data_IF_224142054822
#
_entry.id   IF_224142054822
#
_cell.length_a   1.000
_cell.length_b   1.000
_cell.length_c   1.000
_cell.angle_alpha   90.00
_cell.angle_beta   90.00
_cell.angle_gamma   90.00
#
_symmetry.space_group_name_H-M   'P 1'
#
loop_
_entity.id
_entity.type
_entity.pdbx_description
1 polymer ?
#
# COMPACT_ATOMS: atom_id res chain seq x y z
N UNK A 1 -10.82 21.49 9.55
CA UNK A 1 -9.68 20.42 8.73
C UNK A 1 -9.15 19.81 9.31
N UNK A 2 -8.67 18.57 8.77
CA UNK A 2 -7.78 17.27 9.62
C UNK A 2 -6.83 17.77 8.98
N UNK A 3 -6.19 18.06 9.95
CA UNK A 3 -4.21 18.81 9.56
C UNK A 3 -3.70 17.25 9.24
N UNK A 4 -3.75 16.38 10.29
CA UNK A 4 -2.95 15.12 9.81
C UNK A 4 -3.18 14.47 8.45
N UNK A 5 -2.16 13.84 7.76
CA UNK A 5 -2.23 12.89 6.81
C UNK A 5 -3.47 11.69 6.89
N UNK A 6 -3.91 10.92 5.93
CA UNK A 6 -4.69 10.20 5.91
C UNK A 6 -3.79 9.29 6.55
N UNK A 7 -4.04 7.69 7.10
CA UNK A 7 -3.56 6.56 7.47
C UNK A 7 -4.06 5.69 6.52
N UNK A 8 -2.92 4.65 5.98
CA UNK A 8 -2.96 4.08 4.62
C UNK A 8 -4.26 2.74 4.74
N UNK A 9 -3.74 2.44 6.40
CA UNK A 9 -4.66 1.45 6.64
C UNK A 9 -6.11 1.67 6.96
N UNK A 10 -6.71 2.49 7.23
CA UNK A 10 -8.23 3.13 7.32
C UNK A 10 -8.90 3.80 5.98
N UNK A 11 -8.00 3.82 4.41
CA UNK A 11 -8.26 3.86 3.70
C UNK A 11 -8.51 2.32 3.40
N UNK A 12 -7.29 1.15 3.46
CA UNK A 12 -7.51 -0.23 2.93
C UNK A 12 -8.92 -0.70 3.55
N UNK A 13 -9.19 -0.53 5.07
CA UNK A 13 -10.05 -1.39 5.97
C UNK A 13 -11.35 -1.18 5.34
N UNK A 14 -11.36 0.33 5.24
CA UNK A 14 -13.33 0.92 5.06
C UNK A 14 -13.02 0.77 3.57
N UNK A 15 -12.51 0.91 2.34
CA UNK A 15 -12.44 0.16 1.29
C UNK A 15 -13.20 -0.86 1.08
N UNK A 16 -12.56 -1.85 1.45
CA UNK A 16 -12.85 -3.33 1.24
C UNK A 16 -14.00 -3.71 2.07
N UNK A 17 -14.30 -3.07 3.01
CA UNK A 17 -15.52 -2.85 3.80
C UNK A 17 -16.64 -2.85 2.81
N UNK A 18 -16.62 -1.80 2.07
CA UNK A 18 -17.25 -1.09 1.26
C UNK A 18 -17.26 -1.61 -0.60
N UNK A 19 -16.18 -2.56 -0.61
CA UNK A 19 -16.07 -3.62 -1.57
C UNK A 19 -17.05 -4.93 -1.61
N UNK A 20 -17.42 -5.13 -0.26
CA UNK A 20 -17.70 -6.63 0.23
C UNK A 20 -19.13 -5.99 0.40
N UNK A 21 -19.58 -4.84 0.70
CA UNK A 21 -20.99 -4.61 1.01
C UNK A 21 -21.56 -4.45 -0.51
N UNK A 22 -20.53 -4.07 -1.73
CA UNK A 22 -20.86 -4.29 -3.00
C UNK A 22 -21.53 -5.34 -3.85
N UNK A 23 -20.58 -6.51 -3.04
CA UNK A 23 -21.49 -8.09 -3.77
C UNK A 23 -22.23 -8.48 -2.71
N UNK A 24 -22.40 -7.88 -1.62
CA UNK A 24 -23.41 -8.23 -0.93
C UNK A 24 -24.75 -7.55 -1.74
N UNK A 25 -24.87 -6.57 -1.35
CA UNK A 25 -25.87 -5.93 -1.94
C UNK A 25 -26.45 -5.62 -3.66
N UNK A 26 -25.03 -5.43 -4.08
CA UNK A 26 -25.41 -4.91 -5.23
C UNK A 26 -25.54 -3.63 -5.86
N UNK A 27 -25.58 -2.76 -4.53
CA UNK A 27 -25.43 -1.23 -4.91
C UNK A 27 -24.09 -0.48 -5.08
N UNK A 28 -24.20 0.05 -6.59
CA UNK A 28 -23.12 1.08 -7.12
C UNK A 28 -22.23 1.82 -5.85
N UNK A 29 -23.22 2.30 -4.86
CA UNK A 29 -22.72 3.53 -4.29
C UNK A 29 -21.62 2.91 -3.73
N UNK A 30 -21.61 1.42 -3.05
CA UNK A 30 -20.68 0.86 -2.18
C UNK A 30 -19.28 0.78 -3.17
N UNK A 31 -19.51 0.41 -4.09
CA UNK A 31 -18.21 0.49 -5.08
C UNK A 31 -17.76 1.59 -5.85
N UNK A 32 -18.20 2.42 -5.52
CA UNK A 32 -17.96 3.75 -5.83
C UNK A 32 -17.09 4.32 -4.93
N UNK A 33 -17.52 3.55 -3.55
CA UNK A 33 -16.94 4.53 -1.91
C UNK A 33 -15.94 3.43 -2.09
N UNK A 34 -15.66 2.41 -1.85
CA UNK A 34 -14.04 1.79 -2.47
C UNK A 34 -13.34 2.15 -3.28
N UNK A 35 -13.64 2.12 -4.67
CA UNK A 35 -12.46 2.90 -5.39
C UNK A 35 -12.35 4.57 -5.07
N UNK A 36 -13.24 5.53 -4.71
CA UNK A 36 -12.55 6.59 -3.87
C UNK A 36 -11.67 6.33 -3.30
N UNK A 37 -11.88 5.78 -1.93
CA UNK A 37 -10.85 5.31 -0.82
C UNK A 37 -9.95 5.03 -0.79
N UNK A 38 -9.89 3.83 -1.89
CA UNK A 38 -8.53 2.89 -1.56
C UNK A 38 -7.40 3.97 -2.73
N UNK A 39 -7.87 4.32 -3.75
CA UNK A 39 -7.45 5.45 -4.60
C UNK A 39 -7.27 6.49 -4.17
N UNK A 40 -7.59 6.76 -3.31
CA UNK A 40 -6.95 8.32 -2.51
C UNK A 40 -5.53 8.43 -2.11
N UNK A 41 -5.21 6.65 -1.84
CA UNK A 41 -4.11 6.83 -1.22
C UNK A 41 -3.49 6.50 -2.04
N UNK A 42 -3.56 5.98 -3.44
CA UNK A 42 -2.67 5.76 -4.81
C UNK A 42 -2.22 7.41 -5.35
N UNK A 43 -3.70 8.18 -5.26
CA UNK A 43 -3.05 9.46 -5.90
C UNK A 43 -2.86 10.61 -5.21
N UNK A 44 -2.71 10.92 -4.02
CA UNK A 44 -3.13 11.75 -3.16
C UNK A 44 -1.62 12.28 -2.39
N UNK A 45 -1.42 13.48 -2.89
CA UNK A 45 0.28 14.32 -2.30
C UNK A 45 0.37 14.05 -0.74
N UNK A 46 -1.29 13.75 -0.31
CA UNK A 46 -0.63 13.76 1.43
C UNK A 46 -0.68 12.36 1.82
N UNK A 47 -0.75 11.21 0.80
CA UNK A 47 -0.65 9.66 1.08
C UNK A 47 0.50 9.31 0.42
N UNK A 48 1.28 10.45 -0.65
CA UNK A 48 2.67 9.70 -1.11
C UNK A 48 4.05 10.88 -1.29
N UNK A 49 5.16 9.93 -1.36
CA UNK A 49 6.12 11.26 -1.52
C UNK A 49 6.71 10.30 -2.88
N UNK A 50 6.97 11.63 -3.62
CA UNK A 50 7.82 10.85 -5.19
C UNK A 50 6.84 9.72 -5.34
N UNK A 51 5.53 9.63 -6.10
CA UNK A 51 4.42 8.72 -5.98
C UNK A 51 4.81 7.58 -5.57
N UNK A 52 5.75 6.93 -4.60
CA UNK A 52 5.50 5.97 -3.67
C UNK A 52 5.02 6.35 -2.56
N UNK A 53 4.23 5.55 -1.61
CA UNK A 53 3.44 5.20 -0.40
C UNK A 53 4.37 5.88 0.75
N UNK A 54 4.02 7.00 1.37
CA UNK A 54 5.19 7.93 2.24
C UNK A 54 5.36 6.53 3.69
N UNK A 55 6.36 7.11 4.57
CA UNK A 55 6.12 6.31 5.69
C UNK A 55 5.10 7.31 6.45
N UNK A 56 4.39 5.73 7.40
CA UNK A 56 3.69 6.86 8.60
C UNK A 56 3.87 6.59 10.08
N UNK A 57 4.93 6.66 9.91
CA UNK A 57 6.36 6.82 11.16
C UNK A 57 6.37 5.33 11.51
N UNK A 58 7.54 5.36 12.24
CA UNK A 58 8.37 4.34 12.30
C UNK A 58 8.23 3.80 14.31
N UNK A 59 7.02 4.14 14.49
CA UNK A 59 6.50 3.15 15.62
C UNK A 59 5.88 1.50 15.14
N UNK A 60 5.97 0.41 16.14
CA UNK A 60 5.60 -0.73 15.78
C UNK A 60 4.53 -0.88 14.84
N UNK A 61 3.43 0.22 15.12
CA UNK A 61 1.95 0.02 14.94
C UNK A 61 1.79 0.56 13.28
N UNK A 62 2.84 2.22 13.73
CA UNK A 62 2.47 3.15 12.30
C UNK A 62 3.66 2.38 10.85
N UNK A 63 4.52 1.19 11.54
CA UNK A 63 5.37 0.73 10.33
C UNK A 63 4.58 -0.49 9.62
N UNK A 64 3.29 -0.95 9.97
CA UNK A 64 2.53 -1.87 9.70
C UNK A 64 1.15 -1.47 9.04
N UNK A 65 0.84 -0.34 8.87
CA UNK A 65 0.10 0.48 8.26
C UNK A 65 -0.34 0.06 6.55
N UNK A 66 0.86 -0.36 5.67
CA UNK A 66 0.82 -0.36 4.34
C UNK A 66 0.94 -1.56 4.39
N UNK A 67 0.92 -2.68 5.02
CA UNK A 67 0.69 -3.85 5.23
C UNK A 67 -0.58 -4.61 5.41
N UNK A 68 -1.63 -3.35 5.54
CA UNK A 68 -3.16 -3.44 6.03
C UNK A 68 -3.72 -2.89 4.66
N UNK A 69 -3.16 -1.46 4.16
CA UNK A 69 -3.65 -1.29 2.81
C UNK A 69 -3.38 -2.31 1.72
N UNK A 70 -2.04 -2.83 1.28
CA UNK A 70 -1.93 -3.58 0.19
C UNK A 70 -2.50 -4.33 -0.13
N UNK A 71 -3.16 -5.63 0.47
CA UNK A 71 -3.83 -6.73 0.25
C UNK A 71 -5.57 -5.99 -0.01
N UNK A 72 -6.08 -5.65 0.31
CA UNK A 72 -7.45 -4.86 -0.01
C UNK A 72 -7.17 -3.98 -1.43
N UNK A 73 -5.82 -3.04 -1.60
CA UNK A 73 -5.87 -2.59 -2.44
C UNK A 73 -5.77 -3.28 -3.96
N UNK A 74 -5.27 -4.21 -4.03
CA UNK A 74 -4.66 -5.86 -4.35
C UNK A 74 -5.94 -6.29 -5.12
N UNK A 75 -6.98 -6.73 -3.44
CA UNK A 75 -8.39 -7.25 -3.61
C UNK A 75 -9.13 -6.18 -5.29
N UNK A 76 -9.14 -4.50 -4.96
CA UNK A 76 -10.03 -3.80 -5.77
C UNK A 76 -9.16 -3.74 -7.05
N UNK A 77 -7.97 -3.72 -6.95
CA UNK A 77 -7.01 -4.20 -8.60
C UNK A 77 -7.87 -5.40 -9.24
N UNK A 78 -7.37 -6.31 -8.33
CA UNK A 78 -8.73 -7.76 -9.20
C UNK A 78 -9.90 -7.53 -9.22
N UNK A 79 -10.64 -6.76 -8.76
CA UNK A 79 -12.01 -7.05 -8.77
C UNK A 79 -12.53 -6.16 -10.25
N UNK A 80 -13.87 -7.15 -10.84
CA UNK A 80 -13.93 -6.76 -12.68
C UNK A 80 -14.47 -5.28 -12.49
N UNK A 81 -15.37 -5.09 -11.25
CA UNK A 81 -16.14 -3.73 -10.83
C UNK A 81 -15.19 -2.85 -10.78
N UNK A 82 -13.94 -3.11 -10.47
CA UNK A 82 -12.90 -1.79 -10.50
C UNK A 82 -13.25 -0.71 -11.59
N UNK A 83 -12.44 -1.20 -13.16
CA UNK A 83 -12.47 -0.63 -14.17
C UNK A 83 -11.30 -0.36 -14.35
N UNK A 84 -11.19 1.00 -14.50
CA UNK A 84 -10.23 2.12 -14.36
C UNK A 84 -9.22 2.39 -13.52
N UNK A 85 -9.98 1.82 -12.35
CA UNK A 85 -9.08 1.96 -11.11
C UNK A 85 -8.45 0.98 -10.96
N UNK A 86 -8.74 0.08 -11.21
CA UNK A 86 -8.47 -1.63 -10.90
C UNK A 86 -6.99 -1.63 -11.90
N UNK A 87 -6.72 -0.48 -13.16
CA UNK A 87 -5.63 -0.79 -14.01
C UNK A 87 -4.61 -0.10 -13.29
N UNK A 88 -5.15 1.07 -12.94
CA UNK A 88 -4.37 2.11 -12.13
C UNK A 88 -3.91 1.48 -10.76
N UNK A 89 -4.29 1.18 -9.93
CA UNK A 89 -3.97 0.60 -8.92
C UNK A 89 -2.67 -0.95 -9.84
N UNK A 90 -2.99 -1.49 -10.48
CA UNK A 90 -1.98 -2.50 -10.48
C UNK A 90 -0.64 -1.36 -11.05
N UNK A 91 -0.30 -0.59 -11.76
CA UNK A 91 0.38 0.20 -11.84
C UNK A 91 1.01 0.68 -11.02
N UNK A 92 0.53 1.40 -10.04
CA UNK A 92 0.82 2.07 -8.89
C UNK A 92 1.13 1.05 -7.95
N UNK A 93 0.86 -0.21 -7.54
CA UNK A 93 1.60 -1.18 -7.10
C UNK A 93 3.17 -1.91 -7.46
N UNK A 94 3.04 -2.02 -8.71
CA UNK A 94 3.84 -2.53 -9.63
C UNK A 94 5.22 -1.21 -9.55
N UNK A 95 5.06 0.49 -9.74
CA UNK A 95 5.72 0.93 -9.35
C UNK A 95 6.60 1.19 -8.05
N UNK A 96 5.75 0.97 -6.58
CA UNK A 96 5.65 0.86 -5.77
C UNK A 96 7.06 -0.46 -5.15
N UNK A 97 6.40 -1.76 -5.71
CA UNK A 97 7.36 -3.03 -6.12
C UNK A 97 8.64 -2.76 -6.11
N UNK A 98 8.98 -1.99 -7.58
CA UNK A 98 9.76 -2.10 -8.19
C UNK A 98 11.07 -0.88 -7.45
N UNK A 99 10.35 0.14 -7.02
CA UNK A 99 11.66 1.11 -6.38
C UNK A 99 11.84 0.41 -4.51
N UNK A 100 11.07 -0.70 -4.23
CA UNK A 100 11.02 -1.05 -3.05
C UNK A 100 12.33 -1.99 -3.70
N UNK A 101 12.60 -3.05 -4.62
CA UNK A 101 13.34 -4.04 -5.07
C UNK A 101 14.71 -2.93 -5.23
N UNK A 102 14.35 -1.62 -5.58
CA UNK A 102 16.19 -1.39 -6.10
C UNK A 102 16.39 -0.95 -5.16
N UNK A 103 15.93 -0.07 -3.98
CA UNK A 103 16.36 0.41 -2.90
C UNK A 103 16.44 -0.84 -1.52
N UNK A 104 16.53 -2.19 -1.87
CA UNK A 104 16.95 -3.03 -0.72
C UNK A 104 18.33 -2.91 -0.95
N UNK A 105 18.82 -2.94 0.50
CA UNK A 105 20.87 -2.93 0.33
C UNK A 105 20.80 -4.51 0.38
N UNK A 106 21.58 -4.58 -0.76
CA UNK A 106 21.95 -5.49 -1.25
C UNK A 106 23.61 -6.13 -0.68
N UNK A 107 24.00 -5.08 -0.27
CA UNK A 107 25.72 -5.30 0.01
C UNK A 107 25.29 -5.69 1.22
N UNK A 108 24.55 -5.46 2.41
CA UNK A 108 23.99 -6.66 3.46
C UNK A 108 23.30 -7.59 3.63
N UNK A 109 23.80 -8.48 2.50
CA UNK A 109 23.18 -9.68 1.96
C UNK A 109 23.41 -10.60 3.52
N UNK A 110 22.76 -11.45 4.00
CA UNK A 110 21.64 -11.81 3.35
C UNK A 110 20.46 -11.13 4.01
N UNK A 111 20.92 -10.06 5.04
CA UNK A 111 19.98 -8.76 5.77
C UNK A 111 19.74 -7.92 5.15
N UNK A 112 18.95 -8.31 3.52
CA UNK A 112 18.35 -7.23 2.77
C UNK A 112 17.05 -6.73 3.05
N UNK A 113 17.07 -5.84 4.44
CA UNK A 113 16.24 -5.10 4.93
C UNK A 113 15.59 -4.08 4.06
N UNK A 114 14.05 -3.55 4.19
CA UNK A 114 13.77 -2.27 3.39
C UNK A 114 13.58 -1.76 4.83
N UNK A 115 13.18 0.00 4.36
CA UNK A 115 13.11 1.35 4.74
C UNK A 115 11.31 0.91 5.16
N UNK A 116 11.18 1.80 6.12
CA UNK A 116 9.88 2.52 6.48
C UNK A 116 9.39 3.11 4.87
N UNK A 117 10.26 3.87 4.39
CA UNK A 117 9.79 4.06 2.96
C UNK A 117 10.65 3.93 2.30
N UNK A 118 9.54 3.14 0.85
CA UNK A 118 10.32 2.35 0.14
C UNK A 118 11.42 2.80 -1.21
N UNK A 119 10.97 4.50 -1.08
CA UNK A 119 12.17 5.24 -1.85
C UNK A 119 13.47 5.69 -1.33
N UNK A 120 13.85 5.09 -0.39
CA UNK A 120 15.24 4.99 0.51
C UNK A 120 15.96 3.80 1.15
N UNK A 121 16.92 3.30 0.42
CA UNK A 121 17.24 2.18 1.02
C UNK A 121 17.81 2.62 2.62
N UNK A 122 17.83 0.89 3.48
CA UNK A 122 17.43 0.78 4.53
C UNK A 122 19.44 0.70 4.89
N UNK A 123 20.05 1.33 5.82
CA UNK A 123 21.34 1.58 6.47
C UNK A 123 21.23 0.52 7.28
N UNK A 124 22.89 -0.36 7.20
CA UNK A 124 23.10 -1.41 8.29
C UNK A 124 23.30 -0.73 9.38
N UNK A 125 23.76 0.85 9.50
CA UNK A 125 23.91 1.06 10.56
C UNK A 125 22.67 1.54 11.54
N UNK A 126 21.32 1.54 11.00
CA UNK A 126 20.31 1.58 11.30
C UNK A 126 19.39 0.40 12.24
N UNK A 127 18.72 0.44 12.94
CA UNK A 127 17.88 -0.70 13.46
C UNK A 127 16.77 -1.08 12.53
N UNK A 128 16.81 -2.70 11.96
CA UNK A 128 15.59 -3.00 11.50
C UNK A 128 14.24 -2.97 11.77
N UNK A 129 13.44 -2.54 11.57
CA UNK A 129 11.73 -2.56 11.90
C UNK A 129 11.37 -4.03 11.38
N UNK A 130 10.56 -4.62 11.98
CA UNK A 130 9.79 -5.77 11.36
C UNK A 130 8.81 -5.25 10.93
N UNK A 131 7.90 -4.18 11.66
CA UNK A 131 6.40 -3.89 10.92
C UNK A 131 6.73 -3.29 9.59
N UNK A 132 8.43 -2.62 9.23
CA UNK A 132 8.60 -1.91 7.92
C UNK A 132 8.98 -2.73 6.73
N UNK A 133 9.50 -4.72 7.28
CA UNK A 133 9.45 -5.62 6.74
C UNK A 133 8.20 -6.55 6.14
N UNK A 134 7.44 -6.18 7.29
CA UNK A 134 5.75 -7.00 7.03
C UNK A 134 5.22 -6.19 5.76
N UNK A 135 5.74 -4.70 5.56
CA UNK A 135 5.13 -3.88 5.09
C UNK A 135 5.46 -4.38 3.60
N UNK A 136 6.85 -4.53 3.50
CA UNK A 136 7.91 -5.01 2.12
C UNK A 136 7.09 -5.97 1.71
N UNK A 137 6.81 -7.19 2.58
CA UNK A 137 6.54 -8.58 2.27
C UNK A 137 5.06 -8.38 1.28
N UNK A 138 4.39 -7.88 2.33
CA UNK A 138 3.02 -7.57 1.84
C UNK A 138 3.15 -6.91 0.33
N UNK A 139 3.49 -6.02 0.27
CA UNK A 139 3.60 -5.38 -1.15
C UNK A 139 4.18 -6.66 -2.19
N UNK A 140 5.30 -7.31 -1.86
CA UNK A 140 5.65 -8.26 -2.64
C UNK A 140 4.50 -9.48 -2.90
N UNK A 141 4.01 -10.30 -1.76
CA UNK A 141 3.01 -11.22 -1.97
C UNK A 141 1.54 -10.50 -2.98
N UNK A 142 1.68 -8.94 -2.32
CA UNK A 142 0.55 -8.56 -3.41
C UNK A 142 0.61 -8.48 -4.93
N UNK A 143 2.47 -8.64 -4.86
CA UNK A 143 2.38 -8.13 -6.84
C UNK A 143 2.46 -9.57 -7.24
N UNK A 144 2.81 -10.90 -6.39
CA UNK A 144 2.62 -11.76 -6.98
C UNK A 144 1.52 -12.79 -7.19
N UNK A 145 0.03 -11.99 -6.48
CA UNK A 145 -1.61 -11.93 -6.63
C UNK A 145 -1.72 -11.57 -7.71
N UNK A 146 -1.17 -10.06 -8.73
CA UNK A 146 -1.05 -9.84 -9.79
C UNK A 146 -0.87 -10.17 -11.36
N UNK A 147 0.13 -11.11 -10.96
CA UNK A 147 0.46 -11.79 -11.92
C UNK A 147 0.04 -13.31 -12.70
#
# INVERSE_FOLDING_TARGET
RVEEPPLTYTQGTFGEACRQLYHITQESKYMDKAKQVINYAATSDRCLRNGILRDEGSSMDQSIFKSVYIPYAVNLALDEASGSIGKHLITFLKNNAETLRMNLNHAAYPAMYCNYWWGEMWKSSEPASMGAQVSGASLMEGIARLE
#
